data_IF_873971560098
#
_entry.id   IF_873971560098
#
_cell.length_a   1.000
_cell.length_b   1.000
_cell.length_c   1.000
_cell.angle_alpha   90.00
_cell.angle_beta   90.00
_cell.angle_gamma   90.00
#
_symmetry.space_group_name_H-M   'P 1'
#
loop_
_entity.id
_entity.type
_entity.pdbx_description
1 polymer ?
#
# COMPACT_ATOMS: atom_id res chain seq x y z
N UNK A 1 9.04 11.74 17.92
CA UNK A 1 8.98 10.97 16.28
C UNK A 1 7.67 11.55 15.81
N UNK A 2 7.38 11.77 14.74
CA UNK A 2 6.18 12.18 14.06
C UNK A 2 5.94 10.54 13.67
N UNK A 3 4.61 10.35 13.84
CA UNK A 3 3.99 9.23 13.03
C UNK A 3 3.54 9.31 11.44
N UNK A 4 4.07 7.90 10.68
CA UNK A 4 3.46 8.18 9.58
C UNK A 4 4.34 8.34 8.16
N UNK A 5 4.88 8.05 7.80
CA UNK A 5 5.24 7.29 6.68
C UNK A 5 5.51 5.71 6.32
N UNK A 6 4.25 5.35 6.02
CA UNK A 6 3.76 4.21 6.02
C UNK A 6 4.39 3.38 4.42
N UNK A 7 4.99 4.45 3.61
CA UNK A 7 5.69 4.25 2.33
C UNK A 7 7.15 3.91 2.39
N UNK A 8 7.30 2.47 1.98
CA UNK A 8 8.33 1.94 1.68
C UNK A 8 8.47 1.45 0.08
N UNK A 9 9.76 1.26 -0.15
CA UNK A 9 10.15 0.96 -1.41
C UNK A 9 10.87 -0.66 -1.66
N UNK A 10 10.40 -1.31 -1.97
CA UNK A 10 10.57 -2.90 -2.29
C UNK A 10 11.80 -2.53 -3.84
N UNK A 11 13.00 -3.87 -3.43
CA UNK A 11 13.46 -4.02 -4.43
C UNK A 11 13.92 -5.50 -4.47
N UNK A 12 13.64 -5.61 -5.42
CA UNK A 12 14.61 -7.09 -6.02
C UNK A 12 12.66 -8.40 -6.01
N UNK A 13 11.82 -7.65 -5.74
CA UNK A 13 10.80 -8.57 -5.30
C UNK A 13 9.85 -9.16 -6.76
N UNK A 14 9.67 -8.42 -7.12
CA UNK A 14 8.87 -8.02 -8.61
C UNK A 14 9.46 -7.34 -9.54
N UNK A 15 9.58 -7.27 -10.87
CA UNK A 15 10.01 -6.08 -11.55
C UNK A 15 8.85 -5.22 -11.48
N UNK A 16 7.84 -5.33 -11.41
CA UNK A 16 6.39 -4.24 -11.38
C UNK A 16 6.83 -3.69 -10.17
N UNK A 17 6.78 -4.24 -9.28
CA UNK A 17 6.83 -3.29 -8.02
C UNK A 17 8.14 -2.37 -7.54
N UNK A 18 9.10 -3.34 -7.89
CA UNK A 18 10.69 -2.57 -8.22
C UNK A 18 10.59 -0.86 -8.37
N UNK A 19 11.41 -0.43 -7.23
CA UNK A 19 11.41 1.14 -7.27
C UNK A 19 10.40 1.89 -7.09
N UNK A 20 8.95 1.34 -7.26
CA UNK A 20 7.90 1.87 -6.41
C UNK A 20 7.51 2.08 -5.15
N UNK A 21 7.42 3.26 -5.10
CA UNK A 21 7.04 3.82 -3.21
C UNK A 21 5.98 2.67 -2.96
N UNK A 22 5.65 2.16 -2.15
CA UNK A 22 3.98 1.59 -1.51
C UNK A 22 3.83 2.04 -0.21
N UNK A 23 2.33 2.28 -0.09
CA UNK A 23 1.80 2.73 1.07
C UNK A 23 0.99 1.59 1.63
N UNK A 24 2.08 0.87 2.49
CA UNK A 24 1.46 0.32 3.18
C UNK A 24 0.26 0.19 4.27
N UNK A 25 -0.58 -0.43 4.77
CA UNK A 25 -1.49 -0.37 5.33
C UNK A 25 -1.25 -0.79 7.15
N UNK A 26 -0.52 -1.33 7.26
CA UNK A 26 0.25 -1.82 8.86
C UNK A 26 2.13 -1.68 8.30
N UNK A 27 2.29 -0.52 9.16
CA UNK A 27 3.80 -0.30 8.83
C UNK A 27 5.09 -1.78 8.99
N UNK A 28 5.91 -1.40 8.20
CA UNK A 28 7.01 -2.66 7.71
C UNK A 28 7.79 -2.58 9.13
N UNK A 29 8.48 -3.95 9.67
CA UNK A 29 8.92 -3.94 10.88
C UNK A 29 10.39 -3.29 10.51
N UNK A 30 10.90 -2.53 11.63
CA UNK A 30 12.38 -1.63 11.35
C UNK A 30 13.32 -2.78 10.77
N UNK A 31 13.31 -3.84 11.71
CA UNK A 31 14.39 -4.94 11.58
C UNK A 31 14.28 -5.17 9.39
N UNK A 32 13.69 -4.82 9.27
CA UNK A 32 13.71 -5.74 7.68
C UNK A 32 13.78 -4.29 6.95
N UNK A 33 14.03 -2.73 7.72
CA UNK A 33 14.34 -2.12 6.25
C UNK A 33 15.56 -1.85 6.49
N UNK A 34 16.47 -1.64 5.14
CA UNK A 34 17.65 -1.24 5.34
C UNK A 34 17.98 0.36 5.95
N UNK A 35 18.96 0.30 7.15
CA UNK A 35 19.50 1.53 7.77
C UNK A 35 20.05 2.33 6.94
N UNK A 36 21.16 1.90 5.92
CA UNK A 36 21.80 2.92 5.37
C UNK A 36 20.49 3.60 4.35
N UNK A 37 20.03 2.87 3.40
CA UNK A 37 19.32 3.14 2.14
C UNK A 37 17.73 3.20 2.48
N UNK A 38 17.15 2.78 3.06
CA UNK A 38 15.87 3.31 3.54
C UNK A 38 15.09 1.75 2.77
N UNK A 39 15.49 0.89 1.98
CA UNK A 39 14.96 -0.23 0.81
C UNK A 39 15.06 -0.98 1.88
N UNK A 40 13.56 -1.85 1.66
CA UNK A 40 13.13 -3.48 1.64
C UNK A 40 13.62 -4.21 0.90
N UNK A 41 14.68 -4.89 0.97
CA UNK A 41 15.11 -6.15 -0.05
C UNK A 41 14.69 -7.79 0.32
N UNK A 42 15.07 -8.60 -0.40
CA UNK A 42 14.79 -10.11 0.23
C UNK A 42 15.25 -10.66 0.59
N UNK A 43 16.90 -9.69 1.03
CA UNK A 43 17.59 -10.07 2.04
C UNK A 43 18.68 -9.43 2.70
N UNK A 44 18.56 -9.36 4.05
CA UNK A 44 19.38 -8.52 5.12
C UNK A 44 20.32 -9.09 6.16
N UNK A 45 21.53 -8.22 6.25
CA UNK A 45 22.36 -8.55 6.92
C UNK A 45 21.77 -7.74 8.24
N UNK A 46 22.29 -8.51 8.80
CA UNK A 46 22.22 -8.23 10.93
C UNK A 46 23.52 -7.73 11.50
N UNK A 47 24.03 -6.56 11.32
CA UNK A 47 25.46 -6.32 12.38
C UNK A 47 25.22 -6.66 13.65
N UNK A 48 26.66 -6.90 14.65
CA UNK A 48 26.59 -6.75 16.04
C UNK A 48 26.17 -5.43 16.45
N UNK A 49 26.64 -4.40 15.78
CA UNK A 49 25.94 -2.74 16.12
C UNK A 49 24.81 -3.15 16.03
N UNK A 50 23.33 -3.89 15.59
CA UNK A 50 22.75 -3.94 15.59
C UNK A 50 21.53 -2.81 14.62
N UNK A 51 22.19 -2.83 13.56
CA UNK A 51 21.93 -2.48 12.52
C UNK A 51 21.54 -3.25 11.37
N UNK A 52 20.83 -2.96 10.30
CA UNK A 52 20.15 -3.77 9.15
C UNK A 52 20.29 -3.35 8.16
N UNK A 53 21.41 -4.13 6.94
CA UNK A 53 22.40 -3.43 5.73
C UNK A 53 20.74 -4.73 4.73
N UNK A 54 20.91 -4.46 3.85
CA UNK A 54 20.68 -5.13 2.59
C UNK A 54 22.32 -5.40 1.92
N UNK A 55 22.07 -6.35 1.38
CA UNK A 55 23.09 -6.82 0.91
C UNK A 55 23.57 -5.99 -0.62
N UNK A 56 23.14 -5.04 -1.28
CA UNK A 56 23.90 -4.63 -1.65
C UNK A 56 24.46 -3.45 -0.89
N UNK A 57 24.16 -2.77 0.11
CA UNK A 57 24.91 -1.77 0.96
C UNK A 57 25.73 -2.49 2.08
N UNK A 58 25.54 -3.90 2.32
CA UNK A 58 26.62 -4.53 2.97
C UNK A 58 27.55 -4.87 2.12
N UNK A 59 27.78 -5.45 0.67
CA UNK A 59 28.86 -5.92 -0.23
C UNK A 59 29.72 -4.33 -0.12
N UNK A 60 29.14 -3.16 -0.13
CA UNK A 60 29.06 -2.02 -0.75
C UNK A 60 30.45 -0.97 0.20
N UNK A 61 29.64 -1.81 1.64
CA UNK A 61 30.37 -1.04 3.09
C UNK A 61 31.74 -2.45 3.52
N UNK A 62 32.15 -3.28 2.20
CA UNK A 62 33.30 -3.97 2.33
C UNK A 62 34.79 -3.13 1.91
N UNK A 63 35.68 -2.77 2.62
CA UNK A 63 36.89 -1.77 2.28
C UNK A 63 38.07 -2.92 2.58
N UNK A 64 39.05 -3.47 1.73
CA UNK A 64 39.73 -4.29 1.61
C UNK A 64 39.78 -5.32 2.88
N UNK A 65 38.91 -6.42 2.56
CA UNK A 65 38.42 -7.54 2.95
C UNK A 65 37.76 -7.34 4.82
N UNK A 66 37.93 -5.87 5.20
CA UNK A 66 36.60 -5.85 6.41
C UNK A 66 35.81 -5.12 6.19
N UNK A 67 34.62 -5.44 7.00
CA UNK A 67 33.22 -4.73 6.59
C UNK A 67 32.88 -4.02 7.57
N UNK A 68 32.64 -2.82 7.17
CA UNK A 68 32.46 -1.01 8.16
C UNK A 68 31.08 -1.11 8.05
N UNK A 69 30.03 -0.56 9.20
CA UNK A 69 28.89 -0.33 9.14
C UNK A 69 28.62 1.37 8.51
N UNK A 70 28.33 1.69 7.86
CA UNK A 70 28.34 2.69 6.68
C UNK A 70 27.37 3.97 7.95
N UNK A 71 26.98 3.42 9.11
CA UNK A 71 26.35 4.12 10.15
C UNK A 71 26.79 5.07 11.41
N UNK A 72 27.59 3.68 11.91
CA UNK A 72 28.34 3.79 13.05
C UNK A 72 29.82 3.72 12.96
N UNK A 73 30.29 3.10 12.19
CA UNK A 73 31.61 2.75 11.49
C UNK A 73 32.15 1.37 12.62
N UNK A 74 31.35 0.84 12.91
CA UNK A 74 31.60 -0.29 13.69
C UNK A 74 32.66 -1.55 12.72
N UNK A 75 33.31 -1.87 12.91
CA UNK A 75 34.27 -2.76 12.18
C UNK A 75 33.78 -4.20 12.45
N UNK A 76 33.01 -4.99 11.55
CA UNK A 76 32.67 -6.37 11.66
C UNK A 76 33.99 -7.21 11.19
N UNK A 77 34.67 -7.81 12.40
CA UNK A 77 35.90 -8.33 12.22
C UNK A 77 35.65 -9.69 11.27
N UNK A 78 34.53 -10.60 11.21
CA UNK A 78 34.53 -11.79 10.56
C UNK A 78 32.92 -11.85 10.07
N UNK A 79 33.22 -12.72 8.90
CA UNK A 79 31.24 -12.29 8.02
C UNK A 79 30.45 -13.80 9.02
N UNK A 80 31.39 -14.74 9.76
CA UNK A 80 30.48 -15.37 11.18
C UNK A 80 29.38 -14.20 11.95
N UNK A 81 30.10 -13.37 11.91
CA UNK A 81 29.19 -12.69 12.89
C UNK A 81 28.12 -11.98 12.53
N UNK A 82 27.80 -12.12 11.25
CA UNK A 82 26.33 -11.38 10.46
C UNK A 82 25.28 -11.85 10.59
N UNK A 83 23.85 -11.98 10.77
CA UNK A 83 23.32 -12.96 10.72
C UNK A 83 22.00 -12.45 9.37
N UNK A 84 22.42 -13.57 8.27
CA UNK A 84 21.45 -13.10 7.21
C UNK A 84 19.91 -13.47 7.34
N UNK A 85 19.34 -12.58 7.18
CA UNK A 85 18.06 -13.31 7.18
C UNK A 85 17.19 -12.83 5.71
N UNK A 86 16.87 -14.00 5.17
CA UNK A 86 15.66 -13.87 4.31
C UNK A 86 14.47 -13.45 4.20
N UNK A 87 13.17 -13.13 3.81
CA UNK A 87 12.52 -12.56 3.37
C UNK A 87 11.69 -13.62 2.48
N UNK A 88 11.08 -14.20 2.83
CA UNK A 88 10.16 -15.27 1.49
C UNK A 88 9.61 -14.17 1.17
N UNK A 89 9.09 -13.92 -0.41
CA UNK A 89 8.33 -12.98 -0.92
C UNK A 89 6.81 -12.75 -0.55
N UNK A 90 6.49 -14.44 -0.71
CA UNK A 90 4.77 -14.40 0.25
C UNK A 90 4.45 -13.29 1.39
N UNK A 91 5.87 -13.57 2.41
CA UNK A 91 5.14 -12.91 3.47
C UNK A 91 4.63 -11.08 3.35
N UNK A 92 5.67 -10.78 2.55
CA UNK A 92 5.91 -9.05 1.90
C UNK A 92 4.60 -9.01 1.02
N UNK A 93 4.56 -9.77 0.06
CA UNK A 93 3.26 -10.05 -0.70
C UNK A 93 1.63 -9.93 -0.43
N UNK A 94 1.55 -11.08 0.77
CA UNK A 94 0.49 -10.62 1.53
C UNK A 94 -0.19 -9.43 2.09
N UNK A 95 0.73 -7.98 2.36
CA UNK A 95 0.32 -7.22 3.35
C UNK A 95 -0.45 -6.60 2.60
N UNK A 96 -1.04 -5.71 3.20
CA UNK A 96 -2.28 -4.74 2.26
C UNK A 96 -1.62 -3.69 2.24
N UNK A 97 -2.01 -2.89 1.06
CA UNK A 97 -1.28 -1.65 0.18
C UNK A 97 -2.35 -0.98 -0.07
N UNK A 98 -1.82 0.24 0.25
CA UNK A 98 -3.37 1.62 -0.35
C UNK A 98 -2.83 1.69 -1.66
N UNK A 99 -4.25 1.99 -2.73
CA UNK A 99 -4.06 1.90 -3.61
C UNK A 99 -3.29 3.40 -4.43
N UNK A 100 -2.09 3.14 -5.20
CA UNK A 100 -1.18 4.47 -6.00
C UNK A 100 -2.58 5.29 -6.09
N UNK A 101 -3.55 5.31 -6.49
CA UNK A 101 -4.56 6.22 -7.22
C UNK A 101 -5.78 6.59 -6.06
N UNK A 102 -5.54 5.97 -4.88
CA UNK A 102 -6.24 6.33 -3.85
C UNK A 102 -7.07 8.24 -3.81
N UNK A 103 -5.76 8.94 -4.00
CA UNK A 103 -6.21 10.68 -3.85
C UNK A 103 -6.98 10.81 -5.04
N UNK A 104 -6.75 10.18 -6.37
CA UNK A 104 -7.25 10.11 -7.63
C UNK A 104 -8.89 9.64 -7.62
N UNK A 105 -9.11 8.77 -6.47
CA UNK A 105 -10.85 8.15 -6.61
C UNK A 105 -11.07 9.21 -5.73
N UNK A 106 -11.15 9.39 -4.80
CA UNK A 106 -11.53 10.42 -3.98
C UNK A 106 -11.76 11.98 -4.53
N UNK A 107 -10.76 12.35 -5.05
CA UNK A 107 -11.26 13.90 -5.98
C UNK A 107 -12.44 13.39 -7.20
N UNK A 108 -12.30 12.22 -7.63
CA UNK A 108 -13.50 12.26 -8.76
C UNK A 108 -14.82 11.53 -7.65
N UNK A 109 -14.77 10.77 -6.89
CA UNK A 109 -16.04 10.83 -6.03
C UNK A 109 -16.39 12.28 -5.69
N UNK A 110 -15.53 12.76 -5.20
CA UNK A 110 -15.73 14.04 -4.67
C UNK A 110 -16.52 14.84 -5.90
N UNK A 111 -16.36 14.92 -6.86
CA UNK A 111 -16.50 15.70 -8.64
C UNK A 111 -17.97 14.49 -8.62
N UNK A 112 -18.22 13.38 -8.60
CA UNK A 112 -19.39 12.35 -8.86
C UNK A 112 -20.10 13.28 -7.83
N UNK A 113 -20.25 13.42 -6.49
CA UNK A 113 -20.88 13.93 -5.42
C UNK A 113 -21.71 14.96 -5.86
N UNK A 114 -20.77 16.16 -6.12
CA UNK A 114 -21.57 17.74 -6.73
C UNK A 114 -22.08 17.26 -8.23
N UNK A 115 -21.83 16.35 -8.97
CA UNK A 115 -22.41 15.99 -9.95
C UNK A 115 -23.99 15.55 -9.81
N UNK A 116 -23.51 14.72 -8.53
CA UNK A 116 -25.52 14.18 -8.52
C UNK A 116 -26.45 15.41 -7.36
N UNK A 117 -25.75 16.05 -6.80
CA UNK A 117 -25.96 17.15 -5.76
C UNK A 117 -26.78 18.50 -6.97
N UNK A 118 -26.10 18.30 -7.95
CA UNK A 118 -26.53 18.92 -9.19
C UNK A 118 -28.27 18.47 -9.17
N UNK A 119 -29.01 18.27 -8.62
CA UNK A 119 -30.39 17.26 -9.55
C UNK A 119 -30.67 18.09 -11.15
N UNK A 120 -30.42 17.23 -12.16
CA UNK A 120 -30.80 17.28 -13.33
C UNK A 120 -32.29 17.11 -13.39
N UNK A 121 -33.09 18.39 -13.41
CA UNK A 121 -34.65 17.57 -13.45
C UNK A 121 -35.02 16.33 -14.55
N UNK A 122 -34.32 16.34 -15.83
CA UNK A 122 -34.64 15.34 -16.10
C UNK A 122 -34.31 14.31 -15.78
N UNK A 123 -33.32 14.06 -14.98
CA UNK A 123 -32.49 12.61 -14.17
C UNK A 123 -33.47 12.21 -13.36
N UNK A 124 -34.07 13.41 -12.48
CA UNK A 124 -35.17 13.23 -11.70
C UNK A 124 -36.98 12.70 -12.42
N UNK A 125 -37.39 13.04 -13.52
CA UNK A 125 -37.80 12.96 -13.93
C UNK A 125 -38.28 11.06 -14.56
N UNK A 126 -37.05 10.88 -14.96
CA UNK A 126 -36.91 9.44 -15.77
C UNK A 126 -36.74 8.38 -14.15
N UNK A 127 -36.31 8.98 -13.06
CA UNK A 127 -36.30 8.19 -12.07
C UNK A 127 -37.81 7.71 -11.49
N UNK A 128 -38.49 9.14 -11.81
CA UNK A 128 -40.08 9.12 -11.28
C UNK A 128 -40.92 8.45 -12.16
N UNK A 129 -40.63 8.53 -13.91
CA UNK A 129 -41.28 7.57 -14.58
C UNK A 129 -41.03 6.30 -14.39
N UNK A 130 -39.97 5.70 -13.71
CA UNK A 130 -39.44 4.50 -13.77
C UNK A 130 -40.32 4.03 -12.93
N UNK A 131 -40.48 4.75 -11.32
CA UNK A 131 -41.52 4.03 -10.17
C UNK A 131 -42.51 4.19 -10.34
N UNK A 132 -43.48 5.04 -11.14
CA UNK A 132 -44.73 4.73 -12.14
C UNK A 132 -45.06 3.38 -12.75
N UNK A 133 -43.87 3.51 -13.45
CA UNK A 133 -44.22 1.87 -15.02
C UNK A 133 -44.30 0.45 -13.76
N UNK A 134 -43.00 1.00 -12.34
CA UNK A 134 -43.17 0.15 -11.93
C UNK A 134 -43.70 -0.76 -10.57
N UNK A 135 -44.61 0.35 -10.24
CA UNK A 135 -46.04 0.88 -9.88
C UNK A 135 -46.86 -1.03 -10.19
N UNK A 136 -47.36 -1.86 -8.98
CA UNK A 136 -48.44 -3.00 -9.65
C UNK A 136 -49.48 -2.68 -10.26
N UNK A 137 -49.58 -2.94 -11.25
CA UNK A 137 -51.09 -2.48 -11.94
C UNK A 137 -52.38 -2.89 -10.81
N UNK A 138 -53.22 -1.80 -10.66
CA UNK A 138 -54.02 -1.83 -9.76
C UNK A 138 -55.55 -2.67 -10.85
N UNK A 139 -55.83 -4.09 -10.50
CA UNK A 139 -56.67 -4.38 -11.02
C UNK A 139 -58.10 -3.81 -11.25
N UNK A 140 -58.60 -3.19 -12.30
CA UNK A 140 -59.49 -2.14 -12.26
C UNK A 140 -61.16 -2.34 -12.09
N UNK A 141 -60.94 -3.95 -12.04
CA UNK A 141 -62.24 -4.63 -11.36
C UNK A 141 -62.38 -4.78 -9.68
N UNK A 142 -61.51 -4.01 -8.82
CA UNK A 142 -61.82 -3.70 -7.53
C UNK A 142 -62.33 -2.76 -7.58
N UNK A 143 -63.90 -2.60 -7.97
CA UNK A 143 -64.20 -0.71 -7.65
C UNK A 143 -64.22 -0.37 -6.19
N UNK A 144 -63.59 0.96 -5.95
CA UNK A 144 -63.33 1.30 -4.87
C UNK A 144 -64.58 1.92 -4.15
N UNK A 145 -66.23 1.67 -4.73
CA UNK A 145 -67.02 2.18 -4.11
C UNK A 145 -68.54 1.15 -3.91
N UNK A 146 -68.06 0.28 -3.93
CA UNK A 146 -68.66 -0.94 -3.17
C UNK A 146 -68.47 -1.39 -1.83
N UNK A 147 -69.25 -0.57 -0.76
CA UNK A 147 -68.47 -1.27 0.74
C UNK A 147 -69.20 -2.37 0.78
#
# INVERSE_FOLDING_TARGET
>A
MPPGSSQYTLVGFSPELDWRPLRFVKPIPPNRLCSACGLVRKRTAWLPCMHVLCDSCYEQSGQEGLHVCPLDGYECPDEDDVDWKDIPAEHLLKREVRCWNEELWDEFDASLSSLQGNQDPKAQAVVEADKYLNEPYWNRMNDPLKW
#
